data_IF_604603525211
#
_entry.id   IF_604603525211
#
_cell.length_a   1.000
_cell.length_b   1.000
_cell.length_c   1.000
_cell.angle_alpha   90.00
_cell.angle_beta   90.00
_cell.angle_gamma   90.00
#
_symmetry.space_group_name_H-M   'P 1'
#
loop_
_entity.id
_entity.type
_entity.pdbx_description
1 polymer ?
#
# COMPACT_ATOMS: atom_id res chain seq x y z
N UNK A 1 8.27 68.16 -9.61
CA UNK A 1 9.30 66.57 -9.87
C UNK A 1 9.14 65.68 -8.74
N UNK A 2 8.47 64.51 -8.66
CA UNK A 2 8.17 63.62 -7.69
C UNK A 2 9.01 62.17 -8.26
N UNK A 3 9.78 61.96 -7.99
CA UNK A 3 10.52 60.92 -7.83
C UNK A 3 9.74 59.63 -6.73
N UNK A 4 8.70 59.02 -7.41
CA UNK A 4 8.56 57.85 -6.24
C UNK A 4 8.96 56.53 -6.05
N UNK A 5 9.84 56.44 -5.33
CA UNK A 5 10.32 55.51 -4.65
C UNK A 5 9.37 54.27 -4.49
N UNK A 6 9.35 53.45 -5.60
CA UNK A 6 8.50 52.53 -5.00
C UNK A 6 9.33 51.17 -4.58
N UNK A 7 9.05 51.33 -3.33
CA UNK A 7 9.41 50.34 -2.16
C UNK A 7 8.84 48.83 -3.07
N UNK A 8 9.57 48.08 -3.52
CA UNK A 8 9.15 46.75 -3.86
C UNK A 8 9.19 45.77 -2.64
N UNK A 9 8.20 46.08 -1.73
CA UNK A 9 7.89 44.37 -0.51
C UNK A 9 8.20 43.07 -1.31
N UNK A 10 9.32 42.75 -1.58
CA UNK A 10 9.66 41.41 -1.89
C UNK A 10 8.55 40.34 -0.62
N UNK A 11 7.66 40.25 -0.83
CA UNK A 11 6.90 39.43 0.21
C UNK A 11 7.72 37.72 -0.61
N UNK A 12 8.69 37.80 0.18
CA UNK A 12 8.91 36.38 0.61
C UNK A 12 8.27 35.73 1.10
N UNK A 13 7.05 35.35 0.68
CA UNK A 13 5.65 34.15 1.17
C UNK A 13 7.10 32.74 0.35
N UNK A 14 7.37 32.16 1.16
CA UNK A 14 8.03 30.94 1.74
C UNK A 14 6.85 30.51 1.40
N UNK A 15 5.80 30.11 0.09
CA UNK A 15 5.08 29.18 0.28
C UNK A 15 5.53 27.93 0.53
N UNK A 16 5.71 27.30 1.93
CA UNK A 16 5.62 26.17 2.80
C UNK A 16 4.24 25.26 2.07
N UNK A 17 5.07 24.95 0.60
CA UNK A 17 3.95 23.97 -0.05
C UNK A 17 4.16 22.77 0.78
N UNK A 18 3.20 22.79 1.32
CA UNK A 18 3.14 20.98 2.49
C UNK A 18 4.03 20.12 1.71
N UNK A 19 4.94 19.62 2.10
CA UNK A 19 6.13 18.42 1.16
C UNK A 19 4.99 17.63 1.63
N UNK A 20 3.90 16.92 0.55
CA UNK A 20 2.90 15.67 0.40
C UNK A 20 4.00 14.59 0.23
N UNK A 21 4.92 14.05 1.11
CA UNK A 21 4.91 13.19 0.95
C UNK A 21 4.07 12.00 1.13
N UNK A 22 4.43 10.45 0.25
CA UNK A 22 4.05 9.18 0.07
C UNK A 22 4.45 8.48 1.20
N UNK A 23 3.80 7.54 1.82
CA UNK A 23 4.35 6.03 2.30
C UNK A 23 4.92 5.46 1.30
N UNK A 24 6.03 4.44 1.34
CA UNK A 24 6.93 3.24 0.77
C UNK A 24 6.32 2.55 1.50
N UNK A 25 5.26 1.39 0.76
CA UNK A 25 6.06 0.11 1.08
C UNK A 25 6.44 -1.43 0.29
N UNK A 26 6.31 -1.86 0.73
CA UNK A 26 7.53 -2.90 0.15
C UNK A 26 6.69 -4.15 0.22
N UNK A 27 6.67 -5.14 -1.13
CA UNK A 27 6.49 -6.65 -1.28
C UNK A 27 7.23 -7.66 -0.88
N UNK A 28 6.81 -8.52 -0.41
CA UNK A 28 7.95 -9.48 -0.10
C UNK A 28 8.49 -10.28 -1.14
N UNK A 29 9.85 -10.12 -1.51
CA UNK A 29 10.12 -10.97 -2.31
C UNK A 29 9.16 -12.33 -3.00
N UNK A 30 9.26 -13.46 -2.34
CA UNK A 30 8.78 -14.85 -2.05
C UNK A 30 7.58 -14.44 -1.26
N UNK A 31 6.68 -14.11 -0.96
CA UNK A 31 6.15 -13.81 0.03
C UNK A 31 5.87 -14.04 0.99
N UNK A 32 6.99 -14.38 1.86
CA UNK A 32 7.33 -14.45 3.16
C UNK A 32 7.42 -13.28 4.38
N UNK A 33 7.05 -13.14 5.32
CA UNK A 33 7.87 -12.95 6.34
C UNK A 33 8.69 -12.45 6.46
N UNK A 34 9.50 -13.67 6.67
CA UNK A 34 11.28 -13.67 7.17
C UNK A 34 12.00 -12.35 5.82
N UNK A 35 11.38 -12.40 4.60
CA UNK A 35 11.89 -11.52 3.36
C UNK A 35 12.08 -10.50 3.55
N UNK A 36 10.59 -10.04 4.93
CA UNK A 36 10.66 -8.44 5.01
C UNK A 36 12.01 -8.00 6.37
N UNK A 37 11.76 -9.05 7.06
CA UNK A 37 12.32 -8.87 8.51
C UNK A 37 14.43 -8.97 8.23
N UNK A 38 14.47 -9.86 7.40
CA UNK A 38 15.92 -9.61 6.94
C UNK A 38 16.08 -8.88 6.29
N UNK A 39 15.21 -8.49 4.98
CA UNK A 39 15.57 -7.06 4.60
C UNK A 39 15.89 -5.89 5.40
N UNK A 40 14.78 -5.48 6.33
CA UNK A 40 14.94 -4.64 7.58
C UNK A 40 16.36 -4.83 8.27
N UNK A 41 16.45 -5.63 8.81
CA UNK A 41 17.93 -6.02 9.53
C UNK A 41 18.83 -6.04 8.78
N UNK A 42 19.48 -6.62 7.45
CA UNK A 42 20.66 -6.23 6.74
C UNK A 42 20.63 -4.90 6.23
N UNK A 43 19.63 -4.31 6.08
CA UNK A 43 19.71 -2.82 5.80
C UNK A 43 19.55 -1.85 6.46
N UNK A 44 19.25 -2.04 7.74
CA UNK A 44 18.91 -0.57 8.21
C UNK A 44 17.18 -0.39 8.06
N UNK A 45 16.51 -0.89 7.82
CA UNK A 45 15.23 0.19 6.77
C UNK A 45 14.33 -0.51 7.89
N UNK A 46 13.46 0.30 7.97
CA UNK A 46 11.60 -0.04 8.47
C UNK A 46 10.44 0.14 7.62
N UNK A 47 9.40 -0.35 7.05
CA UNK A 47 8.64 -0.59 5.98
C UNK A 47 7.34 -0.48 7.03
N UNK A 48 6.81 1.08 7.05
CA UNK A 48 5.19 1.38 7.64
C UNK A 48 4.80 0.50 6.86
N UNK A 49 4.44 0.04 5.60
CA UNK A 49 4.00 -0.51 5.15
C UNK A 49 4.33 -2.10 4.33
N UNK A 50 3.76 -3.48 4.85
CA UNK A 50 4.40 -4.56 3.90
C UNK A 50 3.39 -5.09 3.50
N UNK A 51 3.84 -5.39 1.86
CA UNK A 51 2.69 -6.10 1.35
C UNK A 51 2.82 -7.54 1.19
N UNK A 52 1.62 -8.42 0.93
CA UNK A 52 1.37 -9.71 0.83
C UNK A 52 0.17 -9.87 -0.30
N UNK A 53 0.46 -10.90 -1.03
CA UNK A 53 0.09 -11.42 -2.15
C UNK A 53 -0.85 -12.68 -1.99
N UNK A 54 -2.30 -13.25 -1.42
CA UNK A 54 -2.91 -14.26 -1.71
C UNK A 54 -3.47 -14.57 -3.26
N UNK A 55 -2.95 -15.33 -3.68
CA UNK A 55 -3.39 -15.68 -4.97
C UNK A 55 -3.59 -16.95 -5.10
N UNK A 56 -4.49 -17.44 -5.88
CA UNK A 56 -4.80 -18.63 -6.45
C UNK A 56 -3.51 -19.80 -6.88
N UNK A 57 -2.92 -18.81 -7.18
CA UNK A 57 -0.95 -19.63 -7.56
C UNK A 57 -0.30 -20.16 -6.51
N UNK A 58 -0.77 -19.83 -5.61
CA UNK A 58 0.33 -20.36 -4.38
C UNK A 58 -0.96 -20.98 -3.18
N UNK A 59 -0.56 -22.22 -2.89
CA UNK A 59 -0.97 -23.31 -1.62
C UNK A 59 -0.66 -22.16 -0.20
N UNK A 60 -1.65 -20.87 0.23
CA UNK A 60 -1.58 -20.19 0.90
C UNK A 60 -2.14 -20.56 2.22
N UNK A 61 -1.67 -21.00 3.64
CA UNK A 61 -2.54 -20.96 4.90
C UNK A 61 -2.66 -19.24 5.04
N UNK A 62 -3.53 -19.07 4.66
CA UNK A 62 -3.85 -17.45 5.29
C UNK A 62 -4.06 -16.85 6.75
N UNK A 63 -4.77 -17.82 7.18
CA UNK A 63 -4.93 -17.67 8.80
C UNK A 63 -3.11 -18.04 9.83
N UNK A 64 -2.78 -18.93 8.85
CA UNK A 64 -1.21 -19.19 9.72
C UNK A 64 -0.33 -17.82 9.31
N UNK A 65 -0.16 -17.38 7.91
CA UNK A 65 0.57 -16.21 7.56
C UNK A 65 0.12 -15.12 8.45
N UNK A 66 -0.96 -14.81 8.43
CA UNK A 66 -1.84 -13.38 9.40
C UNK A 66 -1.24 -13.36 11.14
N UNK A 67 -0.70 -14.86 11.34
CA UNK A 67 -0.26 -15.18 12.45
C UNK A 67 0.99 -14.86 12.69
N UNK A 68 1.61 -15.51 11.29
CA UNK A 68 3.28 -15.37 11.27
C UNK A 68 3.72 -13.59 11.09
N UNK A 69 2.67 -12.74 10.00
CA UNK A 69 2.49 -11.49 10.21
C UNK A 69 2.93 -10.98 11.98
N UNK A 70 1.70 -10.84 12.37
CA UNK A 70 1.21 -9.96 13.64
C UNK A 70 2.55 -11.31 14.86
N UNK A 71 2.97 -12.02 14.82
CA UNK A 71 4.44 -12.27 16.13
C UNK A 71 5.45 -11.92 15.51
N UNK A 72 5.98 -11.88 13.77
CA UNK A 72 7.45 -10.98 13.57
C UNK A 72 7.73 -9.85 13.13
N UNK A 73 6.34 -9.13 12.59
CA UNK A 73 6.42 -7.57 12.23
C UNK A 73 5.36 -6.86 12.86
N UNK A 74 4.67 -7.50 14.05
CA UNK A 74 4.34 -6.60 15.35
C UNK A 74 2.41 -5.59 14.74
N UNK A 75 2.09 -5.20 15.52
CA UNK A 75 0.11 -4.75 15.02
C UNK A 75 0.64 -3.01 14.89
N UNK A 76 1.92 -2.47 14.74
CA UNK A 76 2.39 -1.26 14.57
C UNK A 76 2.57 -0.95 12.95
N UNK A 77 2.42 -1.55 11.73
CA UNK A 77 2.85 -1.39 10.49
C UNK A 77 1.18 -1.20 9.75
N UNK A 78 1.00 -1.13 8.84
CA UNK A 78 0.10 -1.56 8.31
C UNK A 78 0.14 -2.08 7.24
N UNK A 79 -0.61 -3.33 7.05
CA UNK A 79 -0.55 -4.39 5.84
C UNK A 79 -1.62 -4.07 4.71
N UNK A 80 -0.63 -4.31 3.73
CA UNK A 80 -1.51 -4.04 2.26
C UNK A 80 -1.59 -5.42 1.27
N UNK A 81 -2.85 -6.12 1.77
CA UNK A 81 -3.08 -7.48 1.41
C UNK A 81 -3.91 -7.54 0.61
N UNK A 82 -3.42 -8.70 -0.57
CA UNK A 82 -4.46 -8.77 -1.81
C UNK A 82 -4.74 -10.08 -1.38
N UNK A 83 -6.03 -10.49 -1.71
CA UNK A 83 -7.05 -11.85 -1.60
C UNK A 83 -7.78 -11.62 -2.92
N UNK A 84 -7.24 -12.73 -3.49
CA UNK A 84 -7.93 -12.96 -5.02
C UNK A 84 -8.48 -14.10 -5.04
N UNK A 85 -10.32 -13.94 -5.54
CA UNK A 85 -11.22 -15.17 -5.14
C UNK A 85 -10.77 -16.47 -6.69
N UNK A 86 -9.56 -17.02 -6.54
CA UNK A 86 -9.54 -17.87 -7.39
C UNK A 86 -9.70 -18.15 -8.67
N UNK A 87 -9.98 -18.97 -9.21
CA UNK A 87 -10.64 -18.61 -10.63
C UNK A 87 -12.16 -18.17 -10.97
N UNK A 88 -13.09 -17.73 -9.54
CA UNK A 88 -14.32 -17.71 -9.67
C UNK A 88 -14.63 -16.16 -10.33
N UNK A 89 -15.53 -16.25 -11.22
CA UNK A 89 -16.03 -14.87 -11.76
C UNK A 89 -16.65 -14.08 -10.63
N UNK A 90 -16.72 -12.66 -11.25
CA UNK A 90 -17.54 -11.84 -9.85
C UNK A 90 -18.66 -11.87 -9.45
N UNK A 91 -19.54 -12.71 -10.53
CA UNK A 91 -20.91 -13.19 -10.30
C UNK A 91 -21.00 -14.24 -9.46
N UNK A 92 -20.25 -15.42 -9.30
CA UNK A 92 -20.14 -16.30 -8.28
C UNK A 92 -19.21 -16.23 -6.93
N UNK A 93 -18.72 -14.75 -6.85
CA UNK A 93 -18.35 -14.00 -5.63
C UNK A 93 -19.38 -13.49 -5.22
N UNK A 94 -20.07 -12.69 -5.70
CA UNK A 94 -21.26 -12.32 -5.60
C UNK A 94 -22.58 -13.14 -4.92
N UNK A 95 -22.32 -14.37 -5.46
CA UNK A 95 -23.29 -15.02 -5.05
C UNK A 95 -22.68 -16.25 -3.77
N UNK A 96 -21.85 -15.58 -3.28
CA UNK A 96 -21.25 -16.49 -1.96
C UNK A 96 -20.21 -17.40 -2.14
N UNK A 97 -19.47 -17.71 -3.37
CA UNK A 97 -18.27 -19.06 -3.90
C UNK A 97 -17.33 -18.60 -3.08
N UNK A 98 -16.90 -17.16 -2.26
CA UNK A 98 -15.74 -17.19 -1.85
C UNK A 98 -16.00 -17.16 -0.06
N UNK A 99 -17.53 -16.82 0.01
CA UNK A 99 -17.29 -16.12 1.42
C UNK A 99 -16.59 -16.80 2.39
N UNK A 100 -16.47 -18.00 2.47
CA UNK A 100 -16.00 -18.57 3.75
C UNK A 100 -14.26 -18.13 3.45
N UNK A 101 -13.83 -17.91 2.57
CA UNK A 101 -12.07 -17.41 2.61
C UNK A 101 -12.03 -16.24 3.17
N UNK A 102 -12.99 -15.15 2.79
CA UNK A 102 -13.40 -13.58 3.27
C UNK A 102 -13.25 -13.46 4.35
N UNK A 103 -14.40 -14.30 5.38
CA UNK A 103 -14.95 -14.17 6.73
C UNK A 103 -13.57 -14.76 7.25
N UNK A 104 -13.07 -15.90 6.98
CA UNK A 104 -11.97 -16.35 7.61
C UNK A 104 -10.98 -15.12 8.08
N UNK A 105 -10.40 -14.81 6.96
CA UNK A 105 -9.15 -13.51 7.05
C UNK A 105 -9.83 -12.62 7.42
N UNK A 106 -11.32 -11.79 7.49
CA UNK A 106 -11.95 -10.87 8.16
C UNK A 106 -11.75 -10.87 9.43
N UNK A 107 -11.98 -12.17 10.46
CA UNK A 107 -11.66 -12.63 11.55
C UNK A 107 -10.37 -12.80 12.30
N UNK A 108 -9.42 -13.12 11.06
CA UNK A 108 -8.07 -12.84 11.43
C UNK A 108 -7.56 -11.44 11.79
N UNK A 109 -8.11 -10.69 10.95
CA UNK A 109 -7.86 -9.15 11.25
C UNK A 109 -7.94 -9.04 12.58
N UNK A 110 -9.48 -9.03 12.61
CA UNK A 110 -9.98 -8.07 14.32
C UNK A 110 -9.20 -9.14 15.89
N UNK A 111 -9.03 -10.45 15.63
CA UNK A 111 -8.62 -11.63 16.31
C UNK A 111 -6.98 -11.09 16.44
N UNK A 112 -6.64 -10.70 15.34
CA UNK A 112 -4.86 -9.93 15.28
C UNK A 112 -4.66 -8.76 15.29
N UNK A 113 -5.40 -7.78 15.92
CA UNK A 113 -5.72 -6.26 16.03
C UNK A 113 -4.97 -5.51 14.78
N UNK A 114 -5.01 -6.50 13.18
CA UNK A 114 -4.15 -5.74 12.59
C UNK A 114 -4.92 -4.60 11.90
N UNK A 115 -3.73 -3.46 10.55
CA UNK A 115 -4.45 -2.58 10.20
C UNK A 115 -4.61 -2.92 8.72
N UNK A 116 -5.01 -3.13 7.98
CA UNK A 116 -5.35 -3.72 6.72
C UNK A 116 -5.92 -2.48 5.50
N UNK A 117 -5.08 -2.36 4.79
CA UNK A 117 -5.05 -2.31 2.90
C UNK A 117 -5.93 -3.55 2.63
N UNK A 118 -7.17 -3.44 2.31
CA UNK A 118 -7.12 -4.67 1.73
C UNK A 118 -7.83 -4.60 -0.12
N UNK A 119 -7.18 -5.28 -0.46
CA UNK A 119 -6.98 -5.07 -2.22
C UNK A 119 -7.91 -6.71 -2.12
N UNK A 120 -8.78 -6.83 -3.08
CA UNK A 120 -9.50 -7.68 -3.80
C UNK A 120 -9.87 -7.90 -5.25
N UNK A 121 -9.97 -8.90 -5.90
CA UNK A 121 -10.42 -8.52 -7.58
C UNK A 121 -9.64 -7.34 -8.37
N UNK A 122 -8.32 -6.94 -8.20
CA UNK A 122 -7.81 -5.90 -8.58
C UNK A 122 -7.56 -6.18 -9.77
N UNK A 123 -7.20 -5.45 -10.87
CA UNK A 123 -6.67 -4.72 -11.90
C UNK A 123 -8.39 -5.45 -12.72
N UNK A 124 -9.30 -5.47 -12.62
CA UNK A 124 -10.69 -6.14 -12.91
C UNK A 124 -11.30 -5.06 -14.62
N UNK A 125 -10.35 -3.89 -14.65
CA UNK A 125 -10.23 -3.47 -15.98
C UNK A 125 -9.75 -4.23 -17.30
N UNK A 126 -8.99 -5.05 -16.56
CA UNK A 126 -8.09 -6.15 -18.08
C UNK A 126 -8.62 -7.31 -17.65
N UNK A 127 -8.88 -7.68 -19.12
CA UNK A 127 -9.43 -8.92 -19.17
C UNK A 127 -8.34 -10.75 -19.10
N UNK A 128 -7.59 -10.44 -17.95
CA UNK A 128 -6.75 -11.55 -17.69
C UNK A 128 -7.70 -12.70 -16.85
N UNK A 129 -8.18 -11.69 -16.26
CA UNK A 129 -8.88 -12.13 -14.81
C UNK A 129 -10.62 -12.83 -14.61
N UNK A 130 -11.10 -14.30 -14.13
CA UNK A 130 -12.26 -14.21 -14.40
C UNK A 130 -13.34 -13.52 -13.88
N UNK A 131 -12.82 -12.57 -12.52
CA UNK A 131 -13.52 -11.22 -12.03
C UNK A 131 -13.54 -9.99 -12.87
N UNK A 132 -13.09 -9.96 -14.20
CA UNK A 132 -13.40 -8.64 -15.41
C UNK A 132 -13.84 -9.32 -16.16
N UNK A 133 -14.60 -10.18 -16.09
CA UNK A 133 -16.07 -10.24 -17.25
C UNK A 133 -17.28 -9.25 -17.19
N UNK A 134 -17.97 -8.65 -16.13
CA UNK A 134 -18.93 -8.16 -16.35
C UNK A 134 -18.91 -6.87 -15.33
N UNK A 135 -18.98 -5.51 -15.55
CA UNK A 135 -18.88 -4.56 -14.70
C UNK A 135 -19.97 -4.67 -13.33
N UNK A 136 -21.73 -4.83 -13.54
CA UNK A 136 -22.54 -5.12 -13.15
C UNK A 136 -22.23 -6.32 -11.80
N UNK A 137 -21.80 -7.50 -12.53
CA UNK A 137 -21.49 -8.27 -11.18
C UNK A 137 -20.62 -8.38 -10.37
N UNK A 138 -19.77 -7.50 -11.19
CA UNK A 138 -18.36 -6.87 -10.12
C UNK A 138 -18.50 -6.32 -9.02
N UNK A 139 -19.56 -4.74 -9.11
CA UNK A 139 -20.27 -3.99 -8.46
C UNK A 139 -20.94 -4.48 -7.50
N UNK A 140 -21.26 -6.02 -7.70
CA UNK A 140 -22.44 -6.79 -6.85
C UNK A 140 -21.33 -7.69 -5.76
N UNK A 141 -20.36 -8.15 -6.63
CA UNK A 141 -19.39 -8.99 -5.43
C UNK A 141 -18.99 -7.89 -4.49
N UNK A 142 -18.17 -6.77 -5.49
CA UNK A 142 -17.43 -5.48 -4.11
C UNK A 142 -18.84 -5.63 -3.21
N UNK A 143 -19.62 -5.02 -3.30
CA UNK A 143 -20.27 -4.80 -1.63
C UNK A 143 -20.87 -5.86 -1.60
N UNK A 144 -20.94 -7.34 -1.44
CA UNK A 144 -20.76 -8.30 -0.64
C UNK A 144 -19.97 -8.79 0.15
N UNK A 145 -19.04 -8.58 -0.25
CA UNK A 145 -17.32 -8.56 0.58
C UNK A 145 -17.16 -7.83 1.13
N UNK A 146 -17.33 -6.22 0.59
CA UNK A 146 -17.99 -5.05 1.91
C UNK A 146 -18.50 -5.30 2.99
N UNK A 147 -19.59 -6.14 3.07
CA UNK A 147 -20.93 -6.47 3.86
C UNK A 147 -20.21 -7.22 4.54
N UNK A 148 -19.52 -8.23 4.38
CA UNK A 148 -19.17 -9.66 5.28
C UNK A 148 -17.89 -9.30 6.12
N UNK A 149 -17.20 -8.32 5.70
CA UNK A 149 -16.04 -7.52 6.32
C UNK A 149 -16.80 -6.91 7.72
N UNK A 150 -18.10 -5.95 7.67
CA UNK A 150 -18.82 -6.04 8.74
C UNK A 150 -19.28 -6.71 9.41
N UNK A 151 -20.26 -7.52 8.77
CA UNK A 151 -21.07 -8.45 9.42
C UNK A 151 -19.72 -9.29 10.24
N UNK A 152 -18.14 -9.64 9.61
CA UNK A 152 -17.06 -9.43 10.75
C UNK A 152 -16.59 -9.15 11.43
N UNK A 153 -17.35 -7.79 12.25
CA UNK A 153 -17.32 -6.67 13.01
C UNK A 153 -16.20 -5.64 12.59
N UNK A 154 -15.24 -5.44 11.58
CA UNK A 154 -14.34 -4.43 11.15
C UNK A 154 -15.31 -3.46 10.63
N UNK A 155 -14.28 -2.27 10.93
CA UNK A 155 -14.77 -0.94 10.47
C UNK A 155 -13.44 -0.43 10.01
N UNK A 156 -13.90 1.25 9.69
CA UNK A 156 -12.50 1.74 8.93
C UNK A 156 -11.24 2.00 9.79
N UNK A 157 -11.53 1.53 11.24
CA UNK A 157 -9.99 1.48 11.64
C UNK A 157 -9.67 0.51 11.78
N UNK A 158 -9.82 -0.63 11.22
CA UNK A 158 -9.63 -1.80 11.00
C UNK A 158 -8.83 -2.24 9.43
N UNK A 159 -9.69 -1.87 8.17
CA UNK A 159 -9.88 -2.67 7.13
C UNK A 159 -10.24 -1.11 6.01
N UNK A 160 -9.71 -1.01 4.86
CA UNK A 160 -9.53 0.14 3.96
C UNK A 160 -9.81 -0.71 2.91
N UNK A 161 -10.80 -0.61 2.17
CA UNK A 161 -10.93 -1.04 0.98
C UNK A 161 -10.39 -0.28 -0.27
N UNK A 162 -9.32 -1.22 -0.83
CA UNK A 162 -8.96 -0.35 -2.27
C UNK A 162 -9.20 -0.65 -3.78
N UNK A 163 -10.03 0.14 -4.42
CA UNK A 163 -10.22 -0.77 -5.80
C UNK A 163 -9.13 -0.10 -6.86
N UNK A 164 -8.21 -1.29 -6.83
CA UNK A 164 -7.08 -1.43 -7.64
C UNK A 164 -7.27 -1.73 -8.87
N UNK A 165 -6.70 -0.70 -10.14
CA UNK A 165 -7.12 -0.88 -11.39
C UNK A 165 -5.75 -1.23 -11.93
N UNK A 166 -6.23 -1.39 -13.41
CA UNK A 166 -4.23 -1.62 -14.78
C UNK A 166 -4.72 -0.39 -14.80
N UNK A 167 -3.28 0.36 -14.78
CA UNK A 167 -2.99 1.59 -15.66
C UNK A 167 -3.74 1.77 -17.29
N UNK A 168 -4.10 0.51 -17.83
CA UNK A 168 -4.66 0.65 -18.54
C UNK A 168 -6.08 -0.29 -18.64
N UNK A 169 -6.83 0.15 -19.54
CA UNK A 169 -8.31 -0.28 -19.65
C UNK A 169 -8.31 -1.43 -20.74
N UNK A 170 -7.77 -2.52 -20.68
CA UNK A 170 -7.40 -3.98 -21.38
C UNK A 170 -8.50 -4.95 -21.14
N UNK A 171 -9.82 -4.87 -21.28
CA UNK A 171 -10.94 -5.77 -21.19
C UNK A 171 -10.76 -6.59 -22.95
N UNK A 172 -10.85 -8.50 -22.33
CA UNK A 172 -11.16 -9.30 -23.23
C UNK A 172 -12.07 -9.09 -24.30
N UNK A 173 -11.21 -9.51 -25.53
CA UNK A 173 -12.24 -9.60 -26.80
C UNK A 173 -12.91 -10.51 -26.71
N UNK A 174 -14.73 -10.00 -26.94
CA UNK A 174 -15.86 -11.08 -26.80
C UNK A 174 -16.39 -10.96 -25.47
N UNK A 175 -15.51 -10.32 -24.35
CA UNK A 175 -16.06 -10.57 -22.75
C UNK A 175 -15.58 -11.57 -22.12
N UNK A 176 -15.04 -12.67 -22.58
CA UNK A 176 -14.52 -13.64 -21.65
C UNK A 176 -13.16 -13.66 -21.33
N UNK A 177 -12.53 -13.48 -19.96
CA UNK A 177 -11.44 -13.00 -19.38
C UNK A 177 -10.63 -14.73 -19.66
N UNK A 178 -9.29 -14.21 -20.34
CA UNK A 178 -8.43 -15.32 -19.76
C UNK A 178 -6.87 -15.04 -19.47
N UNK A 179 -6.06 -15.32 -19.48
CA UNK A 179 -4.65 -15.25 -19.53
C UNK A 179 -4.19 -15.51 -21.34
N UNK A 180 -4.82 -16.05 -21.86
CA UNK A 180 -4.34 -16.06 -23.45
C UNK A 180 -5.66 -15.13 -24.16
N UNK A 181 -6.17 -14.50 -23.50
CA UNK A 181 -7.45 -13.97 -24.08
C UNK A 181 -6.98 -12.72 -24.83
N UNK A 182 -7.31 -12.33 -26.25
CA UNK A 182 -7.07 -11.17 -26.83
C UNK A 182 -7.91 -9.89 -25.71
N UNK A 183 -6.71 -8.72 -25.73
CA UNK A 183 -7.41 -8.00 -25.27
C UNK A 183 -7.97 -6.54 -26.51
N UNK A 184 -8.86 -5.84 -26.00
CA UNK A 184 -9.37 -4.61 -26.68
C UNK A 184 -8.46 -3.22 -25.74
N UNK A 185 -8.02 -2.66 -26.65
CA UNK A 185 -7.85 -1.45 -25.81
C UNK A 185 -8.71 -0.30 -26.10
N UNK A 186 -9.41 -0.06 -24.34
CA UNK A 186 -10.47 0.39 -24.21
C UNK A 186 -10.47 2.14 -23.67
N UNK A 187 -9.41 2.89 -24.55
CA UNK A 187 -8.99 4.39 -24.07
C UNK A 187 -10.74 5.04 -24.91
N UNK A 188 -10.37 6.07 -23.96
CA UNK A 188 -11.97 6.89 -23.55
C UNK A 188 -12.63 7.52 -25.24
N UNK A 189 -11.67 7.31 -26.55
CA UNK A 189 -11.99 7.94 -27.75
C UNK A 189 -12.92 6.42 -28.40
N UNK A 190 -12.19 5.62 -28.20
CA UNK A 190 -12.67 4.22 -28.77
C UNK A 190 -13.63 3.58 -28.05
N UNK A 191 -13.61 3.78 -26.44
CA UNK A 191 -14.80 3.27 -25.56
C UNK A 191 -16.20 2.91 -26.33
N UNK A 192 -16.65 4.35 -27.15
CA UNK A 192 -18.11 4.74 -27.36
C UNK A 192 -18.48 3.39 -28.64
N UNK A 193 -17.16 3.74 -29.51
CA UNK A 193 -17.06 2.89 -30.70
C UNK A 193 -17.01 1.22 -30.24
N UNK A 194 -16.18 0.86 -29.89
CA UNK A 194 -16.30 -0.67 -29.15
C UNK A 194 -17.20 -1.06 -28.01
N UNK A 195 -17.85 -0.40 -27.77
CA UNK A 195 -18.88 -0.82 -26.51
C UNK A 195 -18.42 -1.84 -25.15
N UNK A 196 -16.87 -1.37 -25.01
CA UNK A 196 -16.10 -2.03 -23.85
C UNK A 196 -15.95 -1.13 -22.40
N UNK A 197 -15.65 -2.47 -21.73
CA UNK A 197 -15.84 -1.81 -20.23
C UNK A 197 -14.25 -0.61 -19.47
N UNK A 198 -14.55 0.07 -19.37
CA UNK A 198 -13.29 0.89 -18.86
C UNK A 198 -13.43 0.80 -16.91
N UNK A 199 -12.30 1.02 -16.01
CA UNK A 199 -12.65 1.37 -15.42
C UNK A 199 -13.94 1.79 -14.23
N UNK A 200 -13.98 2.87 -14.76
CA UNK A 200 -15.50 3.20 -13.78
C UNK A 200 -16.85 2.89 -14.24
N UNK A 201 -16.50 2.00 -14.79
CA UNK A 201 -18.40 1.50 -14.84
C UNK A 201 -17.81 0.00 -14.02
N UNK A 202 -16.57 -0.45 -13.20
CA UNK A 202 -16.33 -1.12 -12.12
C UNK A 202 -16.53 -0.27 -10.90
N UNK A 203 -16.68 0.98 -11.06
CA UNK A 203 -17.04 1.99 -9.64
C UNK A 203 -18.25 1.54 -8.93
N UNK A 204 -18.19 0.70 -7.75
CA UNK A 204 -19.53 0.36 -6.84
C UNK A 204 -19.97 1.85 -6.37
N UNK A 205 -19.16 3.01 -6.06
CA UNK A 205 -19.96 3.98 -5.61
C UNK A 205 -18.71 4.00 -4.35
N UNK A 206 -18.83 5.66 -3.71
CA UNK A 206 -18.52 6.23 -2.83
C UNK A 206 -18.09 5.21 -2.00
N UNK A 207 -19.29 5.16 -1.31
CA UNK A 207 -19.30 4.54 0.28
C UNK A 207 -19.00 3.28 0.06
N UNK A 208 -18.32 2.46 -0.81
CA UNK A 208 -17.89 1.12 -0.72
C UNK A 208 -16.54 1.44 -1.06
N UNK A 209 -16.09 2.62 -1.24
CA UNK A 209 -14.73 2.51 -1.62
C UNK A 209 -13.75 3.23 -0.95
N UNK A 210 -12.43 3.21 -0.37
CA UNK A 210 -11.70 3.83 0.55
C UNK A 210 -10.86 4.61 0.01
N UNK A 211 -10.12 4.03 -0.73
CA UNK A 211 -8.80 4.29 -1.84
C UNK A 211 -9.28 3.66 -3.66
N UNK A 212 -8.72 4.57 -4.34
CA UNK A 212 -8.36 4.35 -5.77
C UNK A 212 -7.19 3.59 -5.63
N UNK A 213 -6.68 2.45 -5.72
CA UNK A 213 -5.29 1.93 -6.28
C UNK A 213 -5.05 2.00 -7.78
N UNK A 214 -4.06 1.98 -7.92
CA UNK A 214 -3.60 1.87 -9.13
C UNK A 214 -2.42 0.70 -9.63
N UNK A 215 -2.04 -0.15 -10.26
CA UNK A 215 -1.36 -0.65 -10.82
C UNK A 215 -0.42 -0.42 -11.50
N UNK A 216 1.06 -0.56 -12.40
CA UNK A 216 1.81 0.01 -13.51
C UNK A 216 3.00 -0.58 -13.54
N UNK A 217 3.76 -0.67 -14.43
CA UNK A 217 4.93 -1.57 -14.79
C UNK A 217 5.60 -0.93 -15.96
N UNK A 218 6.93 -1.09 -15.88
CA UNK A 218 7.85 -0.25 -16.33
C UNK A 218 8.08 -1.32 -17.31
N UNK A 219 7.60 -1.89 -18.22
CA UNK A 219 8.01 -3.31 -19.04
C UNK A 219 9.34 -3.74 -19.78
N UNK A 220 10.22 -2.50 -19.98
CA UNK A 220 11.11 -2.81 -21.27
C UNK A 220 11.42 -3.80 -21.86
N UNK A 221 12.14 -4.06 -22.39
CA UNK A 221 12.39 -5.43 -23.10
C UNK A 221 13.08 -6.87 -22.58
N UNK A 222 12.63 -6.79 -21.23
CA UNK A 222 13.31 -8.55 -20.85
C UNK A 222 12.51 -9.00 -21.53
N UNK A 223 11.21 -9.50 -22.08
CA UNK A 223 10.64 -10.50 -22.37
C UNK A 223 10.39 -10.66 -23.71
N UNK A 224 9.50 -9.56 -24.14
CA UNK A 224 8.97 -9.29 -25.31
C UNK A 224 9.41 -7.34 -25.81
N UNK A 225 9.06 -7.23 -26.84
CA UNK A 225 9.07 -5.78 -27.67
C UNK A 225 8.36 -4.87 -26.51
N UNK A 226 8.06 -4.47 -25.83
CA UNK A 226 7.54 -3.57 -24.70
C UNK A 226 8.16 -2.54 -24.82
N UNK A 227 7.03 -1.01 -24.48
CA UNK A 227 7.90 -0.28 -24.47
C UNK A 227 8.45 0.55 -22.97
N UNK A 228 9.85 0.77 -22.66
CA UNK A 228 9.80 1.42 -21.56
C UNK A 228 9.39 3.13 -21.27
N UNK A 229 8.79 3.66 -20.27
CA UNK A 229 8.43 4.53 -20.44
C UNK A 229 8.47 5.01 -18.66
N UNK A 230 8.63 6.09 -18.62
CA UNK A 230 8.57 7.25 -17.17
C UNK A 230 7.50 7.20 -16.48
N UNK A 231 7.32 6.46 -14.79
CA UNK A 231 6.07 6.76 -14.17
C UNK A 231 5.02 7.40 -15.13
N UNK A 232 5.37 8.96 -15.10
CA UNK A 232 4.71 9.70 -16.02
C UNK A 232 3.78 9.23 -17.55
N UNK A 233 4.98 8.95 -18.33
CA UNK A 233 4.55 8.59 -19.50
C UNK A 233 3.51 7.05 -19.50
N UNK A 234 3.62 6.79 -18.41
CA UNK A 234 3.32 5.38 -18.12
C UNK A 234 1.54 5.72 -17.79
N UNK A 235 1.37 6.32 -16.84
CA UNK A 235 0.10 6.70 -15.79
C UNK A 235 -0.56 7.81 -16.44
N UNK A 236 -0.10 8.54 -17.05
CA UNK A 236 -0.35 10.13 -17.43
C UNK A 236 -0.44 9.91 -19.09
N UNK A 237 -0.26 8.62 -19.37
CA UNK A 237 -0.50 8.25 -21.26
C UNK A 237 -1.62 9.36 -21.99
N UNK A 238 -1.19 9.88 -22.51
CA UNK A 238 -1.86 10.88 -23.49
C UNK A 238 -3.44 9.86 -24.08
N UNK A 239 -3.31 8.39 -24.42
CA UNK A 239 -4.00 7.56 -24.73
C UNK A 239 -5.12 7.11 -23.74
N UNK A 240 -4.40 7.10 -22.36
CA UNK A 240 -5.09 6.20 -21.31
C UNK A 240 -5.81 7.15 -20.53
N UNK A 241 -5.12 8.47 -20.53
CA UNK A 241 -5.18 9.42 -19.36
C UNK A 241 -5.93 9.26 -17.74
N UNK A 242 -5.07 8.00 -17.43
CA UNK A 242 -5.38 7.34 -16.17
C UNK A 242 -5.63 7.99 -14.91
N UNK A 243 -4.36 8.54 -14.38
CA UNK A 243 -4.39 9.12 -13.40
C UNK A 243 -5.44 10.58 -12.96
N UNK A 244 -5.33 11.33 -14.38
CA UNK A 244 -6.80 12.26 -14.51
C UNK A 244 -7.86 11.69 -14.16
N UNK A 245 -7.94 10.74 -14.79
CA UNK A 245 -9.62 9.81 -14.58
C UNK A 245 -9.58 9.12 -12.94
N UNK A 246 -8.81 8.54 -12.51
CA UNK A 246 -8.84 8.30 -11.37
C UNK A 246 -9.17 9.48 -10.34
N UNK A 247 -8.25 10.37 -10.48
CA UNK A 247 -8.75 11.92 -9.48
C UNK A 247 -10.23 12.74 -9.44
N UNK A 248 -10.86 12.29 -10.76
CA UNK A 248 -12.04 12.35 -10.66
C UNK A 248 -13.45 11.61 -10.13
N UNK A 249 -12.62 10.78 -9.06
CA UNK A 249 -13.59 9.87 -8.42
C UNK A 249 -13.35 10.23 -7.05
N UNK A 250 -12.09 12.04 -6.88
CA UNK A 250 -12.03 12.27 -5.17
C UNK A 250 -11.65 11.35 -4.26
N UNK A 251 -11.32 10.44 -4.53
CA UNK A 251 -10.48 9.29 -3.21
C UNK A 251 -9.01 9.42 -3.24
N UNK A 252 -8.45 9.02 -2.37
CA UNK A 252 -7.10 9.24 -2.19
C UNK A 252 -6.29 7.91 -3.13
N UNK A 253 -5.87 8.02 -3.40
CA UNK A 253 -4.87 7.14 -4.99
C UNK A 253 -3.53 6.24 -4.06
N UNK A 254 -3.67 5.48 -3.72
CA UNK A 254 -3.20 3.84 -3.65
C UNK A 254 -1.97 3.80 -5.12
N UNK A 255 -0.67 3.04 -4.52
CA UNK A 255 0.19 2.54 -6.04
C UNK A 255 0.05 1.04 -5.77
N UNK A 256 -0.58 0.58 -5.55
CA UNK A 256 -0.69 -1.11 -4.79
C UNK A 256 0.72 -1.80 -5.82
N UNK A 257 0.47 -1.87 -6.74
CA UNK A 257 1.89 -2.98 -7.42
C UNK A 257 2.60 -1.31 -8.61
N UNK A 258 3.69 -0.72 -8.11
CA UNK A 258 4.93 -0.82 -9.12
C UNK A 258 6.18 -1.02 -9.33
N UNK A 259 6.59 -1.64 -10.21
CA UNK A 259 8.58 -2.10 -10.56
C UNK A 259 8.63 -1.58 -11.86
N UNK A 260 9.80 -1.66 -12.43
CA UNK A 260 10.48 -1.62 -13.41
C UNK A 260 11.62 -3.17 -13.27
N UNK A 261 11.62 -2.95 -14.92
CA UNK A 261 12.56 -4.01 -15.25
C UNK A 261 14.37 -3.54 -15.86
N UNK A 262 15.56 -3.57 -15.57
CA UNK A 262 16.89 -2.88 -16.27
C UNK A 262 16.46 -3.27 -17.41
N UNK A 263 16.39 -3.65 -18.29
CA UNK A 263 16.48 -4.19 -19.37
C UNK A 263 16.07 -3.30 -20.90
N UNK A 264 16.14 -2.34 -21.41
CA UNK A 264 15.76 -1.90 -22.55
C UNK A 264 17.29 -1.46 -23.92
N UNK A 265 16.59 -1.72 -25.20
CA UNK A 265 17.71 -1.46 -26.29
C UNK A 265 16.54 -0.81 -27.05
N UNK A 266 17.62 -0.39 -28.35
CA UNK A 266 16.82 0.56 -29.54
C UNK A 266 16.23 -0.94 -30.37
N UNK A 267 16.68 -1.93 -30.73
CA UNK A 267 16.77 -3.00 -31.35
C UNK A 267 15.63 -4.17 -31.24
N UNK A 268 15.11 -4.89 -32.20
CA UNK A 268 13.77 -5.79 -31.51
C UNK A 268 14.37 -6.81 -30.34
N UNK A 269 13.36 -6.99 -29.82
CA UNK A 269 13.33 -8.15 -28.83
C UNK A 269 13.88 -9.07 -29.28
N UNK A 270 15.26 -9.71 -28.18
CA UNK A 270 16.41 -11.12 -28.44
C UNK A 270 16.84 -11.12 -27.11
N UNK A 271 16.53 -12.46 -27.23
CA UNK A 271 16.40 -12.91 -25.64
C UNK A 271 17.46 -12.61 -24.81
N UNK A 272 18.92 -13.32 -26.22
CA UNK A 272 20.19 -13.33 -25.61
C UNK A 272 20.13 -11.90 -24.87
N UNK A 273 20.49 -10.95 -25.95
CA UNK A 273 20.50 -9.67 -25.57
C UNK A 273 19.96 -9.12 -24.24
N UNK A 274 18.82 -9.38 -24.12
CA UNK A 274 18.41 -8.74 -22.83
C UNK A 274 18.80 -9.77 -21.77
N UNK A 275 19.67 -11.17 -21.80
CA UNK A 275 20.18 -11.38 -20.68
C UNK A 275 21.53 -10.38 -20.62
N UNK A 276 22.42 -10.49 -21.55
CA UNK A 276 23.92 -9.77 -21.38
C UNK A 276 23.21 -8.55 -21.01
N UNK A 277 21.94 -7.25 -21.64
CA UNK A 277 22.01 -5.91 -20.98
C UNK A 277 21.53 -6.48 -19.24
N UNK A 278 20.74 -7.34 -18.58
CA UNK A 278 20.48 -7.45 -17.68
C UNK A 278 21.62 -7.51 -16.56
N UNK A 279 22.89 -8.44 -16.93
CA UNK A 279 23.82 -8.50 -16.33
C UNK A 279 25.21 -7.28 -16.55
N UNK A 280 24.90 -6.58 -17.08
CA UNK A 280 25.86 -5.31 -17.83
C UNK A 280 25.44 -4.14 -17.20
N UNK A 281 23.53 -3.78 -16.74
CA UNK A 281 23.35 -2.66 -17.39
C UNK A 281 22.31 -2.24 -15.81
N UNK A 282 22.98 -1.59 -14.53
CA UNK A 282 22.05 -1.64 -13.24
C UNK A 282 21.46 0.07 -13.77
N UNK A 283 22.00 1.19 -14.01
CA UNK A 283 21.81 2.70 -14.57
C UNK A 283 20.46 2.61 -14.98
N UNK A 284 19.87 2.09 -15.52
CA UNK A 284 18.41 2.21 -16.25
C UNK A 284 17.57 1.94 -15.35
N UNK A 285 17.51 0.97 -14.59
CA UNK A 285 16.75 0.78 -13.21
C UNK A 285 16.75 1.73 -12.52
N UNK A 286 18.17 2.09 -11.88
CA UNK A 286 18.44 3.32 -10.84
C UNK A 286 17.88 4.93 -11.43
N UNK A 287 18.10 5.05 -12.68
CA UNK A 287 17.10 6.13 -13.60
C UNK A 287 15.64 5.90 -13.21
N UNK A 288 15.03 4.86 -13.54
CA UNK A 288 13.45 4.80 -13.39
C UNK A 288 12.81 4.98 -12.27
N UNK A 289 13.77 4.64 -11.03
CA UNK A 289 13.54 4.87 -9.76
C UNK A 289 13.66 6.42 -9.18
N UNK A 290 14.78 6.61 -9.39
CA UNK A 290 14.79 8.34 -8.96
C UNK A 290 13.50 8.80 -9.88
N UNK A 291 13.23 8.46 -11.21
CA UNK A 291 12.02 9.01 -11.63
C UNK A 291 10.34 8.70 -11.17
N UNK A 292 10.77 7.24 -10.53
CA UNK A 292 9.20 7.23 -9.19
C UNK A 292 9.54 8.24 -8.33
N UNK A 293 10.76 8.11 -7.69
CA UNK A 293 10.31 9.05 -6.58
C UNK A 293 10.02 10.44 -6.71
N UNK A 294 10.34 11.16 -7.89
CA UNK A 294 10.06 12.65 -8.42
C UNK A 294 8.40 12.77 -8.42
N UNK A 295 8.16 11.89 -9.27
CA UNK A 295 6.50 11.45 -9.54
C UNK A 295 5.67 11.25 -8.26
N UNK A 296 6.22 10.22 -7.45
CA UNK A 296 5.32 9.96 -6.12
C UNK A 296 5.49 11.37 -5.22
N UNK A 297 6.41 12.22 -4.95
CA UNK A 297 6.58 13.02 -4.41
C UNK A 297 5.80 14.44 -4.85
N UNK A 298 5.64 14.58 -6.07
CA UNK A 298 4.86 15.80 -6.80
C UNK A 298 3.34 15.30 -7.09
N UNK A 299 3.06 14.39 -7.11
CA UNK A 299 1.27 13.53 -6.91
C UNK A 299 0.87 13.89 -5.35
N UNK A 300 0.53 14.65 -4.99
CA UNK A 300 0.21 14.78 -3.67
C UNK A 300 -1.23 14.26 -3.65
N UNK A 301 -2.08 13.67 -4.35
CA UNK A 301 -3.43 12.60 -4.31
C UNK A 301 -3.02 11.13 -3.58
N UNK A 302 -1.70 10.82 -3.69
CA UNK A 302 -1.23 9.70 -4.00
C UNK A 302 -0.52 9.53 -2.27
N UNK A 303 -1.05 8.51 -1.95
CA UNK A 303 -0.72 8.43 -0.26
C UNK A 303 0.17 7.50 -0.06
N UNK A 304 -0.02 6.17 -0.49
CA UNK A 304 0.94 5.36 -0.56
C UNK A 304 1.37 4.68 -1.77
N UNK A 305 2.31 3.59 -1.70
CA UNK A 305 2.90 3.30 -2.69
C UNK A 305 3.68 1.98 -2.56
N UNK A 306 3.41 0.76 -3.04
CA UNK A 306 4.13 -0.64 -3.28
C UNK A 306 5.21 -0.84 -3.68
N UNK A 307 6.20 -0.83 -4.01
CA UNK A 307 7.26 -1.51 -4.60
C UNK A 307 7.23 -3.04 -4.66
N UNK A 308 6.77 -3.08 -5.97
CA UNK A 308 6.58 -4.48 -6.40
C UNK A 308 7.89 -5.71 -6.62
N UNK A 309 8.65 -5.96 -5.25
CA UNK A 309 10.00 -6.56 -5.37
C UNK A 309 9.97 -7.52 -5.73
N UNK A 310 9.85 -8.40 -6.51
CA UNK A 310 9.67 -9.93 -7.12
C UNK A 310 9.92 -10.09 -8.63
N UNK A 311 11.18 -11.62 -8.24
CA UNK A 311 11.53 -11.82 -10.08
C UNK A 311 11.11 -13.21 -10.23
N UNK A 312 9.98 -13.75 -11.00
CA UNK A 312 9.38 -14.82 -10.99
C UNK A 312 10.44 -15.34 -12.26
N UNK A 313 11.31 -14.47 -12.93
CA UNK A 313 11.99 -15.23 -14.13
C UNK A 313 13.25 -15.49 -13.53
N UNK A 314 13.99 -15.31 -12.39
CA UNK A 314 14.97 -15.74 -11.49
C UNK A 314 16.28 -15.06 -12.51
N UNK A 315 15.97 -13.71 -12.54
CA UNK A 315 17.41 -12.80 -13.74
C UNK A 315 16.94 -13.07 -14.79
N UNK A 316 15.71 -13.06 -15.52
CA UNK A 316 15.38 -13.69 -16.79
C UNK A 316 16.04 -14.89 -17.57
N UNK A 317 16.39 -15.67 -16.70
CA UNK A 317 16.69 -17.17 -16.90
C UNK A 317 15.78 -18.12 -17.33
N UNK A 318 14.29 -17.63 -16.91
CA UNK A 318 13.22 -17.98 -17.64
C UNK A 318 12.02 -17.31 -18.19
N UNK A 319 11.52 -17.90 -19.35
CA UNK A 319 10.44 -17.00 -19.89
C UNK A 319 9.29 -17.01 -19.44
N UNK A 320 8.88 -16.29 -19.03
CA UNK A 320 7.44 -16.36 -18.14
C UNK A 320 6.63 -15.56 -18.66
N UNK A 321 5.43 -15.49 -19.59
CA UNK A 321 4.60 -14.75 -19.60
C UNK A 321 4.48 -13.46 -19.01
N UNK A 322 4.54 -12.08 -19.67
CA UNK A 322 4.16 -11.09 -18.71
C UNK A 322 5.37 -10.84 -17.35
N UNK A 323 6.05 -11.77 -17.31
CA UNK A 323 7.35 -11.24 -16.06
C UNK A 323 8.38 -11.11 -16.22
N UNK A 324 9.19 -10.52 -15.14
CA UNK A 324 10.32 -9.90 -15.59
C UNK A 324 11.15 -9.26 -13.80
N UNK A 325 12.32 -9.57 -14.33
CA UNK A 325 12.94 -9.34 -13.06
C UNK A 325 12.61 -7.53 -12.47
N UNK A 326 11.70 -7.66 -11.48
CA UNK A 326 11.19 -6.25 -10.61
C UNK A 326 11.95 -6.13 -10.03
N UNK A 327 12.55 -7.12 -9.32
CA UNK A 327 13.42 -6.95 -7.90
C UNK A 327 14.22 -5.78 -7.84
N UNK A 328 13.97 -5.12 -6.81
CA UNK A 328 15.47 -3.97 -6.20
C UNK A 328 16.15 -4.74 -5.13
N UNK A 329 15.81 -5.72 -4.37
CA UNK A 329 16.06 -6.73 -3.37
C UNK A 329 16.26 -7.97 -3.48
N UNK A 330 16.99 -9.10 -3.87
CA UNK A 330 17.01 -10.02 -3.97
C UNK A 330 18.19 -10.79 -2.58
N UNK A 331 17.60 -11.28 -1.84
CA UNK A 331 18.85 -11.09 -0.54
C UNK A 331 19.53 -12.74 -0.90
N UNK A 332 18.69 -14.00 -1.21
CA UNK A 332 19.17 -14.99 -2.11
C UNK A 332 20.28 -14.96 -3.06
N UNK A 333 20.48 -14.16 -3.98
CA UNK A 333 21.44 -13.13 -5.13
C UNK A 333 22.19 -11.96 -4.82
N UNK A 334 22.04 -11.86 -3.46
CA UNK A 334 22.97 -10.81 -2.87
C UNK A 334 22.71 -9.54 -3.60
N UNK A 335 21.46 -9.50 -4.45
CA UNK A 335 21.17 -8.09 -5.44
C UNK A 335 20.69 -7.08 -4.66
N UNK A 336 20.97 -5.50 -4.73
CA UNK A 336 20.59 -4.67 -4.07
C UNK A 336 20.84 -3.43 -5.48
N UNK A 337 19.86 -2.24 -5.54
CA UNK A 337 20.00 -1.29 -6.24
C UNK A 337 19.94 -0.10 -5.99
N UNK A 338 21.17 0.24 -5.78
CA UNK A 338 21.38 1.84 -4.58
C UNK A 338 20.57 2.45 -4.98
N UNK A 339 19.53 3.00 -6.05
CA UNK A 339 18.61 3.91 -6.25
C UNK A 339 17.27 3.63 -5.21
N UNK A 340 17.20 2.39 -4.55
CA UNK A 340 16.21 1.84 -3.68
C UNK A 340 16.52 2.92 -2.15
N UNK A 341 18.02 3.42 -1.85
CA UNK A 341 18.46 3.77 -0.90
C UNK A 341 17.25 5.62 -1.30
N UNK A 342 17.22 5.94 -2.14
CA UNK A 342 16.53 7.47 -2.45
C UNK A 342 15.05 7.42 -2.40
N UNK A 343 14.45 5.97 -3.15
CA UNK A 343 13.55 6.01 -2.95
C UNK A 343 13.01 5.77 -2.04
N UNK A 344 13.62 4.94 -0.65
CA UNK A 344 13.32 4.97 1.16
C UNK A 344 13.18 6.00 1.54
N UNK A 345 14.86 7.45 1.56
CA UNK A 345 14.38 8.48 1.98
C UNK A 345 13.51 9.40 1.82
N UNK A 346 13.46 9.41 0.40
CA UNK A 346 12.09 10.37 -0.26
C UNK A 346 10.71 10.33 0.42
N UNK A 347 10.41 8.67 1.19
CA UNK A 347 9.39 8.58 1.56
C UNK A 347 8.80 9.42 2.43
N UNK A 348 7.77 9.71 2.91
CA UNK A 348 7.15 10.52 4.37
C UNK A 348 6.67 9.04 5.69
N UNK A 349 7.93 8.84 6.20
CA UNK A 349 7.61 8.03 6.91
C UNK A 349 6.66 8.55 8.70
N UNK A 350 6.11 9.82 8.56
CA UNK A 350 5.21 10.49 9.26
C UNK A 350 3.91 9.50 8.92
N UNK A 351 4.05 8.23 9.39
CA UNK A 351 2.38 7.53 9.32
C UNK A 351 0.88 8.21 8.90
N UNK A 352 0.83 9.50 9.87
CA UNK A 352 -0.34 9.78 10.29
C UNK A 352 -1.72 10.08 9.41
N UNK A 353 -0.95 10.54 8.06
CA UNK A 353 -1.97 10.46 7.28
C UNK A 353 -2.65 9.16 6.21
N UNK A 354 -1.80 8.26 6.34
CA UNK A 354 -2.16 7.03 6.24
C UNK A 354 -3.17 6.47 7.31
N UNK A 355 -3.06 6.97 9.23
CA UNK A 355 -3.59 6.58 10.22
C UNK A 355 -5.24 7.40 10.05
N UNK A 356 -5.15 8.53 9.48
CA UNK A 356 -6.12 9.41 9.21
C UNK A 356 -6.65 8.60 8.33
N UNK A 357 -6.88 8.03 7.47
CA UNK A 357 -7.57 7.38 6.34
C UNK A 357 -8.16 6.29 7.37
N UNK A 358 -7.80 5.47 8.24
CA UNK A 358 -8.32 4.74 9.40
C UNK A 358 -9.31 4.93 10.45
N UNK A 359 -9.17 6.43 10.54
CA UNK A 359 -9.83 7.42 11.47
C UNK A 359 -9.04 6.83 13.10
N UNK A 360 -7.55 6.68 13.16
CA UNK A 360 -6.83 6.31 14.14
C UNK A 360 -5.93 7.35 14.01
N UNK A 361 -5.34 7.55 15.86
CA UNK A 361 -4.19 7.75 15.86
C UNK A 361 -3.05 6.79 16.59
N UNK A 362 -1.63 7.24 16.42
CA UNK A 362 -0.69 6.33 17.39
C UNK A 362 -0.73 7.37 18.83
N UNK A 363 -0.98 6.49 19.72
CA UNK A 363 -0.92 6.94 21.29
C UNK A 363 0.51 5.89 22.44
N UNK A 364 1.08 6.75 22.77
CA UNK A 364 2.05 6.39 23.87
C UNK A 364 1.88 6.47 24.64
N UNK A 365 2.23 5.66 25.50
CA UNK A 365 1.81 5.50 26.95
C UNK A 365 2.81 4.47 27.67
N UNK A 366 3.59 4.85 28.61
CA UNK A 366 4.55 4.41 28.83
C UNK A 366 5.49 3.65 28.22
N UNK A 367 5.80 2.55 28.30
CA UNK A 367 6.81 2.11 27.16
C UNK A 367 5.99 1.10 25.67
N UNK A 368 4.62 1.36 25.86
CA UNK A 368 3.84 0.84 24.81
C UNK A 368 3.44 1.88 23.70
N UNK A 369 3.08 1.42 22.74
CA UNK A 369 3.10 2.35 21.67
C UNK A 369 1.72 1.23 20.77
N UNK A 370 0.26 2.44 20.71
CA UNK A 370 -0.92 1.54 20.04
C UNK A 370 -1.58 2.68 19.00
N UNK A 371 -2.38 1.85 17.99
CA UNK A 371 -2.98 2.49 17.00
C UNK A 371 -4.54 2.42 18.20
N UNK A 372 -5.10 3.36 18.27
CA UNK A 372 -6.53 3.69 19.20
C UNK A 372 -7.52 4.58 17.63
N UNK A 373 -8.12 4.25 18.25
CA UNK A 373 -9.27 5.19 17.51
C UNK A 373 -9.56 6.62 17.77
N UNK A 374 -9.23 7.58 16.83
CA UNK A 374 -9.41 9.13 17.19
C UNK A 374 -10.19 10.19 18.29
N UNK A 375 -11.21 9.30 18.57
CA UNK A 375 -12.03 10.00 19.74
C UNK A 375 -11.30 9.08 20.93
N UNK A 376 -11.01 7.94 20.83
CA UNK A 376 -10.74 7.79 22.10
C UNK A 376 -8.76 8.28 22.65
N UNK A 377 -8.38 8.17 21.59
CA UNK A 377 -6.85 9.01 21.24
C UNK A 377 -7.09 10.57 21.72
N UNK A 378 -7.89 10.78 21.26
CA UNK A 378 -7.89 12.37 21.96
C UNK A 378 -8.19 12.32 23.26
N UNK A 379 -9.38 11.81 23.50
CA UNK A 379 -9.84 12.08 25.10
C UNK A 379 -8.41 11.04 25.90
N UNK A 380 -7.33 10.24 25.39
CA UNK A 380 -6.49 9.98 26.50
C UNK A 380 -5.53 10.95 26.34
N UNK A 381 -5.43 11.62 25.29
CA UNK A 381 -4.17 12.52 25.31
C UNK A 381 -5.00 14.27 26.00
N UNK A 382 -5.88 14.40 25.94
CA UNK A 382 -6.27 14.91 26.97
C UNK A 382 -6.47 15.13 28.21
N UNK A 383 -6.78 13.28 28.79
CA UNK A 383 -6.56 13.31 30.57
C UNK A 383 -5.01 13.61 30.87
N UNK A 384 -4.23 12.91 29.73
CA UNK A 384 -2.98 12.93 29.90
C UNK A 384 -2.17 14.41 30.51
N UNK A 385 -2.74 15.11 29.27
CA UNK A 385 -2.08 16.87 29.33
C UNK A 385 -2.58 17.48 30.61
N UNK A 386 -4.43 16.87 31.31
CA UNK A 386 -4.47 17.47 32.42
C UNK A 386 -3.47 17.19 33.91
N UNK A 387 -3.40 15.64 33.69
CA UNK A 387 -2.65 14.89 34.48
C UNK A 387 -0.78 15.51 34.60
N UNK A 388 -0.35 15.51 33.48
CA UNK A 388 1.20 15.89 33.42
C UNK A 388 0.63 17.11 34.32
N UNK A 389 0.17 18.36 34.16
CA UNK A 389 0.21 19.68 34.71
C UNK A 389 -0.04 19.80 35.87
N UNK A 390 -0.73 18.39 36.79
CA UNK A 390 -1.09 18.74 37.84
C UNK A 390 0.08 17.48 39.00
N UNK A 391 1.17 16.98 38.24
CA UNK A 391 1.65 15.50 38.96
C UNK A 391 3.47 16.56 38.70
N UNK A 392 4.14 16.39 39.43
CA UNK A 392 5.76 16.60 39.77
C UNK A 392 6.09 14.48 39.28
N UNK A 393 5.50 13.87 39.87
CA UNK A 393 6.34 12.77 40.02
C UNK A 393 5.27 11.56 38.99
N UNK A 394 5.62 10.59 38.67
CA UNK A 394 5.37 9.17 38.07
C UNK A 394 4.11 8.34 39.59
N UNK A 395 4.48 8.49 39.69
CA UNK A 395 3.90 8.48 41.49
C UNK A 395 2.68 8.90 41.60
N UNK A 396 2.69 10.00 41.53
CA UNK A 396 1.67 11.22 41.90
C UNK A 396 0.36 10.98 40.33
N UNK A 397 0.87 11.30 39.06
CA UNK A 397 0.35 10.36 38.02
C UNK A 397 -0.14 9.64 38.37
N UNK A 398 0.27 8.06 38.15
CA UNK A 398 -0.68 7.18 38.66
C UNK A 398 -1.75 6.97 40.03
N UNK A 399 -1.52 8.07 40.86
CA UNK A 399 -2.48 8.26 41.93
C UNK A 399 -3.85 9.19 41.57
N UNK A 400 -3.28 9.96 40.15
CA UNK A 400 -4.56 11.02 39.63
C UNK A 400 -5.25 10.15 38.99
N UNK A 401 -4.55 9.19 38.19
CA UNK A 401 -5.16 8.54 37.13
C UNK A 401 -6.88 7.15 38.15
N UNK A 402 -5.87 6.83 39.49
CA UNK A 402 -6.27 5.96 39.84
C UNK A 402 -7.83 6.57 41.35
N UNK A 403 -7.59 8.22 41.06
CA UNK A 403 -8.90 9.41 41.74
C UNK A 403 -10.03 9.21 40.64
N UNK A 404 -9.42 9.72 39.51
CA UNK A 404 -10.11 9.98 38.12
C UNK A 404 -11.03 8.89 38.19
N UNK A 405 -10.28 7.05 37.82
CA UNK A 405 -11.47 6.60 37.70
C UNK A 405 -12.40 6.12 38.74
N UNK A 406 -12.02 6.57 39.61
CA UNK A 406 -13.26 6.43 40.96
C UNK A 406 -14.79 7.72 40.21
N UNK A 407 -14.49 8.67 39.57
CA UNK A 407 -15.46 8.98 39.22
C UNK A 407 -16.56 8.47 38.15
N UNK A 408 -18.15 9.02 39.00
CA UNK A 408 -19.12 7.86 38.53
C UNK A 408 -19.25 8.97 37.28
N UNK A 409 -20.21 8.85 36.44
CA UNK A 409 -21.22 9.53 35.22
C UNK A 409 -20.36 10.15 34.23
N UNK A 410 -18.83 10.03 34.05
CA UNK A 410 -18.38 10.42 32.92
C UNK A 410 -18.33 10.29 31.49
N UNK A 411 -19.28 9.18 31.41
CA UNK A 411 -19.16 7.94 29.87
C UNK A 411 -18.55 7.32 29.40
N UNK A 412 -18.64 6.61 28.55
CA UNK A 412 -17.97 5.00 28.14
C UNK A 412 -16.64 5.78 27.01
N UNK A 413 -16.84 6.34 26.78
CA UNK A 413 -15.69 7.29 26.11
C UNK A 413 -14.16 7.78 27.01
N UNK A 414 -14.33 8.39 28.11
CA UNK A 414 -13.97 8.53 29.50
C UNK A 414 -13.05 7.30 30.02
N UNK A 415 -14.02 6.64 30.27
CA UNK A 415 -13.76 5.20 31.03
C UNK A 415 -13.08 4.44 30.35
N UNK A 416 -13.26 4.28 29.31
CA UNK A 416 -12.13 3.38 28.07
C UNK A 416 -10.41 4.22 28.34
N UNK A 417 -11.05 5.94 28.15
CA UNK A 417 -9.61 6.73 27.89
C UNK A 417 -8.60 6.10 29.56
N UNK A 418 -9.63 5.99 30.53
CA UNK A 418 -8.81 5.53 32.09
C UNK A 418 -8.52 4.39 31.66
N UNK A 419 -9.36 2.89 31.69
CA UNK A 419 -8.68 2.40 31.59
C UNK A 419 -7.77 1.05 31.19
N UNK A 420 -7.74 2.64 29.83
CA UNK A 420 -6.00 2.47 28.90
C UNK A 420 -5.25 2.95 29.59
N UNK A 421 -5.17 4.45 30.66
CA UNK A 421 -3.82 4.80 30.89
C UNK A 421 -3.64 4.47 32.32
N UNK A 422 -4.47 3.24 33.16
CA UNK A 422 -4.66 2.36 34.00
C UNK A 422 -3.68 1.24 34.00
N UNK A 423 -3.68 0.58 32.87
CA UNK A 423 -3.13 -0.84 32.39
C UNK A 423 -1.75 -0.39 32.02
N UNK A 424 -1.45 -1.89 32.96
CA UNK A 424 -0.15 -2.42 32.70
C UNK A 424 0.52 -2.54 31.04
N UNK A 425 1.45 -1.83 31.14
CA UNK A 425 2.48 -2.24 29.70
C UNK A 425 1.93 -4.01 29.59
N UNK A 426 1.35 -4.55 28.16
CA UNK A 426 1.64 -5.69 27.79
C UNK A 426 3.19 -6.22 27.73
N UNK A 427 3.62 -6.99 28.74
CA UNK A 427 4.62 -8.08 28.11
C UNK A 427 4.92 -8.64 26.57
N UNK A 428 3.76 -8.42 25.44
CA UNK A 428 4.24 -8.95 24.34
C UNK A 428 4.50 -7.77 23.62
N UNK A 429 4.17 -6.15 23.33
CA UNK A 429 4.64 -5.28 22.93
C UNK A 429 6.68 -4.95 23.33
N UNK A 430 7.32 -6.24 23.28
CA UNK A 430 8.83 -5.91 23.07
C UNK A 430 9.32 -5.15 22.23
N UNK A 431 10.14 -3.91 22.84
CA UNK A 431 10.60 -3.17 22.06
C UNK A 431 11.30 -3.32 20.66
N UNK A 432 11.18 -3.00 19.55
CA UNK A 432 12.23 -2.66 18.27
C UNK A 432 13.67 -2.66 18.76
N UNK A 433 14.56 -3.64 18.82
CA UNK A 433 15.83 -3.60 19.46
C UNK A 433 17.17 -2.56 18.42
N UNK A 434 16.46 -1.33 18.87
CA UNK A 434 17.78 -0.24 18.76
C UNK A 434 18.70 -0.76 19.35
N UNK A 435 19.53 -1.42 18.48
CA UNK A 435 21.15 -1.92 18.84
C UNK A 435 21.49 -0.43 18.56
N UNK A 436 21.66 0.16 19.71
CA UNK A 436 22.56 1.60 19.61
C UNK A 436 24.25 1.37 20.18
N UNK A 437 25.02 1.42 19.85
CA UNK A 437 26.67 1.43 20.08
C UNK A 437 27.15 0.24 20.14
N UNK A 438 28.60 0.13 19.54
CA UNK A 438 29.61 -1.25 19.29
C UNK A 438 30.63 -0.66 18.57
N UNK A 439 31.55 0.32 18.96
CA UNK A 439 32.12 0.50 18.36
C UNK A 439 33.58 -0.11 18.54
N UNK A 440 34.22 -0.95 17.80
CA UNK A 440 35.75 -1.91 17.18
C UNK A 440 36.19 -1.62 16.50
N UNK A 441 37.29 -0.37 15.98
CA UNK A 441 38.41 -0.61 16.24
C UNK A 441 39.23 -1.39 14.90
N UNK A 442 40.02 -0.48 14.59
CA UNK A 442 41.04 -1.14 13.54
C UNK A 442 41.26 -2.56 13.76
N UNK A 443 41.41 -3.21 12.84
CA UNK A 443 43.16 -3.55 11.72
C UNK A 443 42.76 -3.72 10.16
#
# INVERSE_FOLDING_TARGET
MIKKILILILFYVSCFLPTYGYILGFKSFDNTVDNIVEIEKKYGVSFPIASFIFDPREQNNVPEKMKEIKTKLGTQKIYHISISPNSYTAEEVANGAFDLQYLTFFHQIKELNLKVIFRTMHEMNGGRYPRSSNPETFKKAWIHVRNLSREAGLNKNDILFDMSINARDLPAKGGTPSQTATFIECDPKSKQKLKCASFEDYYPGEKYVDLMGVTFYNRGKGNSNRRRGTPDKIINNPKWNTLTRIKKLNKPIFVDEVATTAVNYPENYNYQRSLDFYQSRTDLKDTWILQLRDFLQRETQIVGAIYFNVDLTNGLQHQIIGELDRALINLAKDKFYNSFRDLYNSSNFKIHKLLDLFDIQQVKHNSSQQYLPNELATEINRIQSLVEKKSQSETEKKEIYKKLSQIQNMGPLYDQALSYLLSEPSSGDAKPNTILSGTIISQ
#
